data_IF_361532505286
#
_entry.id   IF_361532505286
#
_cell.length_a   1.000
_cell.length_b   1.000
_cell.length_c   1.000
_cell.angle_alpha   90.00
_cell.angle_beta   90.00
_cell.angle_gamma   90.00
#
_symmetry.space_group_name_H-M   'P 1'
#
loop_
_entity.id
_entity.type
_entity.pdbx_description
1 polymer ?
#
# COMPACT_ATOMS: atom_id res chain seq x y z
N UNK A 1 13.91 -12.47 9.76
CA UNK A 1 14.21 -10.43 9.75
C UNK A 1 14.77 -10.42 8.59
N UNK A 2 15.99 -10.90 8.27
CA UNK A 2 17.13 -10.01 6.86
C UNK A 2 16.17 -10.26 5.90
N UNK A 3 15.14 -11.89 5.28
CA UNK A 3 14.94 -11.68 4.00
C UNK A 3 13.48 -10.93 4.06
N UNK A 4 12.95 -10.21 4.86
CA UNK A 4 11.79 -8.69 4.93
C UNK A 4 12.57 -7.50 4.45
N UNK A 5 13.25 -7.31 5.39
CA UNK A 5 14.51 -5.96 5.10
C UNK A 5 14.49 -6.13 3.40
N UNK A 6 15.03 -7.16 3.49
CA UNK A 6 15.39 -7.32 1.84
C UNK A 6 14.25 -6.99 0.59
N UNK A 7 13.42 -7.99 1.07
CA UNK A 7 12.12 -7.39 0.45
C UNK A 7 11.67 -6.48 0.52
N UNK A 8 11.92 -5.28 1.31
CA UNK A 8 11.61 -3.63 1.16
C UNK A 8 12.64 -2.91 0.39
N UNK A 9 14.01 -3.05 0.29
CA UNK A 9 14.95 -2.96 -0.38
C UNK A 9 14.76 -2.82 -1.55
N UNK A 10 14.00 -3.56 -2.04
CA UNK A 10 13.94 -4.28 -3.84
C UNK A 10 12.70 -3.71 -4.51
N UNK A 11 11.91 -2.88 -3.12
CA UNK A 11 10.67 -1.81 -3.17
C UNK A 11 10.67 -0.43 -3.58
N UNK A 12 11.81 -0.04 -2.62
CA UNK A 12 12.25 1.40 -2.49
C UNK A 12 12.11 1.98 -3.89
N UNK A 13 12.51 1.57 -4.85
CA UNK A 13 12.89 2.67 -6.38
C UNK A 13 11.06 2.46 -6.38
N UNK A 14 10.42 1.85 -6.70
CA UNK A 14 8.49 2.07 -6.88
C UNK A 14 8.55 3.13 -5.98
N UNK A 15 8.69 3.40 -4.91
CA UNK A 15 8.06 4.23 -4.28
C UNK A 15 8.63 5.83 -4.46
N UNK A 16 10.14 5.61 -4.87
CA UNK A 16 11.05 7.25 -5.52
C UNK A 16 10.01 7.08 -6.82
N UNK A 17 9.83 6.49 -7.43
CA UNK A 17 9.17 6.40 -8.93
C UNK A 17 7.81 7.27 -8.53
N UNK A 18 7.05 6.80 -7.61
CA UNK A 18 5.47 7.45 -7.63
C UNK A 18 5.50 8.68 -6.65
N UNK A 19 6.16 9.09 -6.19
CA UNK A 19 7.15 10.27 -5.01
C UNK A 19 7.60 11.22 -6.36
N UNK A 20 8.84 10.97 -7.26
CA UNK A 20 8.69 11.90 -8.15
C UNK A 20 7.82 12.23 -8.64
N UNK A 21 6.70 11.15 -9.39
CA UNK A 21 6.08 11.50 -10.26
C UNK A 21 4.76 12.33 -9.83
N UNK A 22 4.74 12.74 -8.45
CA UNK A 22 3.58 13.31 -7.63
C UNK A 22 4.45 14.61 -7.75
N UNK A 23 5.52 14.79 -7.35
CA UNK A 23 6.34 15.90 -7.60
C UNK A 23 6.16 16.58 -8.45
N UNK A 24 6.49 15.89 -9.86
CA UNK A 24 6.51 16.35 -10.97
C UNK A 24 5.17 16.87 -11.36
N UNK A 25 4.21 16.49 -11.14
CA UNK A 25 2.90 17.09 -11.35
C UNK A 25 2.42 18.28 -10.66
N UNK A 26 2.80 18.22 -8.97
CA UNK A 26 2.62 19.48 -8.19
C UNK A 26 3.59 20.51 -9.14
N UNK A 27 5.05 20.43 -9.86
CA UNK A 27 5.69 21.19 -10.85
C UNK A 27 4.66 21.89 -11.28
N UNK A 28 4.52 20.79 -11.92
CA UNK A 28 3.40 21.49 -13.50
C UNK A 28 2.22 22.06 -13.11
N UNK A 29 1.62 21.67 -12.07
CA UNK A 29 -0.08 22.23 -12.04
C UNK A 29 0.86 23.89 -11.09
N UNK A 30 1.28 23.87 -10.22
CA UNK A 30 1.69 25.04 -9.97
C UNK A 30 2.84 25.54 -10.38
N UNK A 31 3.84 25.49 -11.51
CA UNK A 31 4.84 26.39 -12.33
C UNK A 31 3.90 27.32 -12.81
N UNK A 32 2.88 26.75 -13.75
CA UNK A 32 2.56 28.18 -14.73
C UNK A 32 1.34 28.99 -14.13
N UNK A 33 0.79 28.95 -12.73
CA UNK A 33 0.00 29.39 -12.19
C UNK A 33 0.76 30.83 -11.12
N UNK A 34 2.06 30.46 -11.12
CA UNK A 34 2.94 31.42 -10.40
C UNK A 34 4.17 31.88 -11.44
N UNK A 35 4.15 31.39 -12.81
CA UNK A 35 4.88 32.19 -13.68
C UNK A 35 5.11 33.30 -13.68
N UNK A 36 3.85 33.76 -13.79
CA UNK A 36 2.94 35.57 -14.29
C UNK A 36 3.68 36.44 -12.79
N UNK A 37 3.59 36.13 -11.95
CA UNK A 37 3.98 36.50 -10.36
C UNK A 37 6.25 36.55 -10.30
N UNK A 38 6.46 35.49 -10.59
CA UNK A 38 7.84 34.92 -10.75
C UNK A 38 8.81 36.44 -11.55
N UNK A 39 8.02 36.75 -12.77
CA UNK A 39 8.97 37.60 -13.95
C UNK A 39 8.98 38.39 -12.59
N UNK A 40 7.62 39.28 -12.26
CA UNK A 40 7.40 41.34 -11.57
C UNK A 40 8.65 41.09 -10.59
N UNK A 41 8.43 39.97 -9.47
CA UNK A 41 9.02 40.49 -8.24
C UNK A 41 9.20 38.95 -7.88
N UNK A 42 10.60 38.64 -7.40
CA UNK A 42 10.84 37.71 -7.01
C UNK A 42 10.82 37.80 -4.90
N UNK A 43 9.60 37.67 -4.51
CA UNK A 43 9.45 37.81 -3.04
C UNK A 43 9.93 36.62 -2.18
N UNK A 44 10.00 36.98 -1.34
CA UNK A 44 10.61 35.95 -0.63
C UNK A 44 9.36 34.68 0.08
N UNK A 45 8.24 35.05 0.16
CA UNK A 45 6.88 33.91 -0.13
C UNK A 45 7.08 33.38 -1.41
N UNK A 46 7.17 33.50 -1.97
CA UNK A 46 6.98 32.75 -3.23
C UNK A 46 8.16 31.61 -3.29
N UNK A 47 9.32 32.34 -2.73
CA UNK A 47 10.67 31.55 -2.87
C UNK A 47 10.07 30.01 -1.59
N UNK A 48 9.34 30.24 -0.26
CA UNK A 48 9.19 29.76 0.80
C UNK A 48 7.89 28.74 0.26
N UNK A 49 7.41 28.98 -0.61
CA UNK A 49 5.61 28.47 -0.91
C UNK A 49 6.69 27.28 -2.27
N UNK A 50 7.46 27.60 -3.02
CA UNK A 50 8.44 26.60 -3.55
C UNK A 50 9.09 25.61 -3.03
N UNK A 51 9.69 25.91 -2.28
CA UNK A 51 10.41 25.00 -1.28
C UNK A 51 9.43 24.07 -0.43
N UNK A 52 8.26 25.19 -0.07
CA UNK A 52 7.55 24.15 0.99
C UNK A 52 6.60 22.66 0.06
N UNK A 53 6.67 23.29 -1.05
CA UNK A 53 6.03 22.10 -2.05
C UNK A 53 7.04 21.03 -2.56
N UNK A 54 8.51 21.67 -2.90
CA UNK A 54 9.24 20.28 -3.03
C UNK A 54 9.24 19.66 -1.83
N UNK A 55 9.58 19.62 -0.95
CA UNK A 55 9.62 19.10 0.42
C UNK A 55 8.66 18.49 0.72
N UNK A 56 7.92 19.26 0.70
CA UNK A 56 6.61 18.47 1.22
C UNK A 56 6.08 16.68 0.76
N UNK A 57 6.12 16.29 -0.26
CA UNK A 57 6.46 15.12 -0.46
C UNK A 57 7.58 14.15 0.11
N UNK A 58 8.32 14.82 0.58
CA UNK A 58 9.60 14.20 0.93
C UNK A 58 9.58 13.96 2.23
N UNK A 59 8.49 14.71 3.36
CA UNK A 59 7.65 14.61 4.67
C UNK A 59 6.84 13.58 4.69
N UNK A 60 6.29 13.51 3.61
CA UNK A 60 5.02 12.64 3.47
C UNK A 60 5.92 11.10 3.50
N UNK A 61 7.03 11.37 2.55
CA UNK A 61 7.77 9.63 2.82
C UNK A 61 8.35 9.46 4.15
N UNK A 62 8.81 10.33 4.67
CA UNK A 62 8.88 10.32 6.27
C UNK A 62 8.04 9.71 7.17
N UNK A 63 6.67 10.37 6.90
CA UNK A 63 5.73 9.68 8.15
C UNK A 63 4.82 8.56 7.27
N UNK A 64 4.87 8.06 6.64
CA UNK A 64 4.47 6.80 5.87
C UNK A 64 4.89 5.40 6.58
N UNK A 65 6.69 6.34 7.05
CA UNK A 65 7.82 5.00 7.81
C UNK A 65 6.97 5.13 9.19
N UNK A 66 6.59 5.94 9.82
CA UNK A 66 5.68 5.96 11.00
C UNK A 66 4.36 5.41 11.12
N UNK A 67 3.78 5.04 9.84
CA UNK A 67 2.76 4.08 10.10
C UNK A 67 2.58 2.79 10.33
N UNK A 68 2.26 2.20 11.22
CA UNK A 68 2.34 0.57 11.45
C UNK A 68 1.22 0.14 10.53
N UNK A 69 2.08 -1.27 10.48
CA UNK A 69 2.01 -2.39 9.70
C UNK A 69 0.27 -2.32 9.65
N UNK A 70 -0.59 -2.55 10.88
CA UNK A 70 -1.63 -2.88 10.84
C UNK A 70 -2.64 -1.42 10.48
N UNK A 71 -1.97 0.19 10.81
CA UNK A 71 -2.87 0.93 10.34
C UNK A 71 -3.10 1.05 8.82
N UNK A 72 -1.39 1.00 7.66
CA UNK A 72 -1.84 0.61 6.22
C UNK A 72 -2.88 -0.36 5.95
N UNK A 73 -2.40 -1.81 6.80
CA UNK A 73 -3.63 -2.69 7.00
C UNK A 73 -5.19 -1.96 6.51
N UNK A 74 -5.65 -0.95 7.17
CA UNK A 74 -6.71 -0.75 7.82
C UNK A 74 -7.08 0.24 6.37
N UNK A 75 -5.79 0.85 6.03
CA UNK A 75 -6.10 2.17 4.74
C UNK A 75 -6.61 1.17 3.36
N UNK A 76 -5.54 -0.21 3.27
CA UNK A 76 -6.47 -1.14 1.77
C UNK A 76 -7.51 -1.88 2.48
N UNK A 77 -7.94 -2.27 3.45
CA UNK A 77 -8.86 -3.28 3.50
C UNK A 77 -10.19 -2.46 4.16
N UNK A 78 -10.23 -1.42 4.94
CA UNK A 78 -11.11 -0.33 5.66
C UNK A 78 -11.95 -1.40 6.71
N UNK A 79 -11.27 -2.44 6.81
CA UNK A 79 -11.83 -2.96 8.33
C UNK A 79 -10.88 -2.44 9.81
N UNK A 80 -11.32 -2.28 10.84
CA UNK A 80 -10.67 -1.72 11.82
C UNK A 80 -10.54 -2.77 12.69
N UNK A 81 -10.67 -4.10 12.63
CA UNK A 81 -10.70 -4.92 13.56
C UNK A 81 -9.88 -6.15 12.50
N UNK A 82 -9.10 -6.71 13.14
CA UNK A 82 -8.54 -7.65 11.98
C UNK A 82 -8.64 -7.40 10.31
N UNK A 83 -7.73 -6.53 10.52
CA UNK A 83 -7.60 -5.96 9.00
C UNK A 83 -6.81 -6.69 7.88
N UNK A 84 -5.90 -7.64 8.59
CA UNK A 84 -4.89 -8.70 7.55
C UNK A 84 -5.66 -9.38 6.67
N UNK A 85 -5.05 -9.43 5.76
CA UNK A 85 -5.63 -10.38 4.50
C UNK A 85 -6.06 -11.78 5.04
N UNK A 86 -5.06 -12.15 5.84
CA UNK A 86 -4.65 -13.66 6.92
C UNK A 86 -6.37 -13.96 7.47
N UNK A 87 -6.84 -12.82 7.80
CA UNK A 87 -8.26 -12.87 8.62
C UNK A 87 -9.61 -13.44 7.62
N UNK A 88 -9.44 -14.05 6.53
CA UNK A 88 -10.38 -14.35 5.90
C UNK A 88 -9.78 -15.69 5.07
N UNK A 89 -8.19 -16.06 5.64
CA UNK A 89 -7.61 -17.04 4.37
C UNK A 89 -9.04 -18.46 4.58
N UNK A 90 -9.49 -18.63 5.33
CA UNK A 90 -10.19 -20.32 5.59
C UNK A 90 -11.24 -20.11 5.36
N UNK A 91 -12.34 -18.94 5.63
CA UNK A 91 -13.73 -18.95 5.88
C UNK A 91 -13.88 -18.20 3.87
N UNK A 92 -12.83 -17.53 3.58
CA UNK A 92 -13.19 -17.22 2.07
C UNK A 92 -12.28 -17.27 1.41
N UNK A 93 -10.92 -17.16 1.22
CA UNK A 93 -10.02 -16.91 0.53
C UNK A 93 -9.68 -18.34 -0.07
N UNK A 94 -9.09 -19.86 0.92
CA UNK A 94 -9.64 -20.88 0.24
C UNK A 94 -10.55 -21.65 -0.41
N UNK A 95 -11.37 -20.76 -0.39
CA UNK A 95 -12.72 -21.47 -1.46
C UNK A 95 -12.42 -20.82 -2.67
N UNK A 96 -11.84 -19.90 -2.90
CA UNK A 96 -11.54 -18.85 -4.05
C UNK A 96 -11.13 -19.12 -5.38
N UNK A 97 -9.97 -19.94 -4.37
CA UNK A 97 -8.74 -20.62 -5.27
C UNK A 97 -8.87 -21.87 -5.86
N UNK A 98 -8.82 -22.79 -6.79
CA UNK A 98 -9.20 -23.72 -7.12
C UNK A 98 -7.56 -24.43 -7.14
N UNK A 99 -6.54 -23.84 -6.77
CA UNK A 99 -5.13 -24.59 -6.84
C UNK A 99 -4.75 -25.52 -5.05
N UNK A 100 -5.79 -24.58 -4.40
CA UNK A 100 -5.46 -24.96 -3.00
C UNK A 100 -6.61 -26.21 -3.25
N UNK A 101 -5.64 -27.25 -2.13
CA UNK A 101 -6.34 -28.60 -1.50
C UNK A 101 -6.89 -28.27 -0.32
N UNK A 102 -8.01 -28.02 0.05
CA UNK A 102 -8.46 -27.67 0.98
C UNK A 102 -8.57 -29.32 1.84
N UNK A 103 -8.90 -30.16 1.60
CA UNK A 103 -8.78 -31.79 2.61
C UNK A 103 -7.33 -31.52 2.96
N UNK A 104 -6.63 -31.66 2.14
CA UNK A 104 -5.18 -31.92 2.73
C UNK A 104 -4.64 -30.89 3.84
N UNK A 105 -5.02 -29.78 3.69
CA UNK A 105 -4.91 -28.66 4.59
C UNK A 105 -5.69 -28.73 5.60
N UNK A 106 -6.98 -29.39 5.63
CA UNK A 106 -7.30 -29.73 7.02
C UNK A 106 -6.81 -31.39 7.84
N UNK A 107 -6.83 -31.62 7.22
CA UNK A 107 -5.68 -33.28 7.69
C UNK A 107 -4.08 -32.80 8.02
N UNK A 108 -3.24 -31.92 7.98
CA UNK A 108 -1.90 -31.76 7.65
C UNK A 108 -2.48 -30.61 9.44
N UNK A 109 -2.84 -29.32 9.24
CA UNK A 109 -3.23 -28.47 10.22
C UNK A 109 -4.50 -28.14 11.01
N UNK A 110 -5.36 -29.62 10.82
CA UNK A 110 -6.91 -29.43 11.84
C UNK A 110 -8.25 -28.70 11.33
N UNK A 111 -8.96 -28.23 12.19
CA UNK A 111 -10.39 -27.83 11.82
C UNK A 111 -9.60 -26.24 11.54
N UNK A 112 -10.34 -25.74 10.10
CA UNK A 112 -10.14 -24.56 10.48
C UNK A 112 -11.06 -23.74 11.27
N UNK A 113 -10.35 -22.35 11.81
CA UNK A 113 -10.66 -21.38 12.45
C UNK A 113 -11.95 -20.75 11.86
N UNK A 114 -12.86 -20.12 12.77
CA UNK A 114 -14.38 -19.39 12.10
C UNK A 114 -13.89 -17.82 12.88
N UNK A 115 -12.79 -17.83 13.55
CA UNK A 115 -12.90 -16.57 14.15
C UNK A 115 -11.73 -15.94 13.46
N UNK A 116 -11.87 -14.59 13.13
CA UNK A 116 -11.12 -13.91 12.16
C UNK A 116 -9.44 -14.01 12.47
N UNK A 117 -9.41 -13.64 14.01
CA UNK A 117 -8.06 -13.41 14.35
C UNK A 117 -7.27 -15.06 14.43
N UNK A 118 -7.91 -15.70 14.67
CA UNK A 118 -7.32 -17.23 14.89
C UNK A 118 -6.94 -17.80 13.33
N UNK A 119 -8.09 -17.45 12.32
CA UNK A 119 -7.68 -17.54 10.81
C UNK A 119 -6.19 -16.87 10.37
N UNK A 120 -5.90 -15.86 11.07
CA UNK A 120 -4.65 -15.13 10.62
C UNK A 120 -3.71 -15.38 11.31
N UNK A 121 -3.69 -16.13 12.57
CA UNK A 121 -2.90 -16.92 13.46
C UNK A 121 -2.69 -17.74 12.66
N UNK A 122 -3.29 -18.88 12.09
CA UNK A 122 -2.93 -20.15 11.69
C UNK A 122 -2.22 -19.49 10.17
N UNK A 123 -2.82 -18.98 9.50
CA UNK A 123 -2.59 -19.12 7.95
C UNK A 123 -0.70 -18.46 8.50
N UNK A 124 -0.63 -17.57 8.96
CA UNK A 124 0.74 -16.78 9.48
C UNK A 124 1.57 -18.18 9.83
N UNK A 125 1.43 -19.18 10.66
CA UNK A 125 2.22 -20.08 11.35
C UNK A 125 2.56 -21.12 9.75
N UNK A 126 1.59 -21.08 9.27
CA UNK A 126 1.74 -21.89 7.48
C UNK A 126 2.40 -20.81 6.96
N UNK A 127 2.29 -19.46 6.69
CA UNK A 127 3.18 -18.57 6.06
C UNK A 127 4.97 -18.90 6.70
N UNK A 128 4.88 -19.15 7.70
CA UNK A 128 6.49 -19.14 8.22
C UNK A 128 6.85 -20.59 7.44
N UNK A 129 6.04 -21.44 7.35
CA UNK A 129 7.21 -22.67 6.81
C UNK A 129 7.54 -22.49 5.43
N UNK A 130 6.55 -22.16 4.78
CA UNK A 130 6.85 -21.44 3.41
C UNK A 130 6.92 -20.27 2.86
N UNK A 131 7.83 -19.30 3.81
CA UNK A 131 8.34 -18.29 3.43
C UNK A 131 9.40 -18.11 2.39
N UNK A 132 10.08 -19.29 2.56
CA UNK A 132 11.28 -19.37 1.31
C UNK A 132 10.85 -19.95 -0.18
N UNK A 133 9.44 -19.89 -0.28
CA UNK A 133 8.99 -20.29 -1.47
C UNK A 133 8.93 -19.34 -2.31
N UNK A 134 9.19 -19.66 -3.79
CA UNK A 134 9.21 -18.12 -4.48
C UNK A 134 8.09 -17.48 -5.07
N UNK A 135 6.84 -18.07 -4.82
CA UNK A 135 6.01 -17.85 -4.93
C UNK A 135 5.08 -17.25 -3.71
N UNK A 136 5.79 -17.48 -2.92
CA UNK A 136 5.11 -17.02 -1.49
C UNK A 136 5.83 -15.39 -1.07
N UNK A 137 7.29 -15.69 -1.12
CA UNK A 137 8.02 -14.30 -1.07
C UNK A 137 7.78 -13.25 -2.11
N UNK A 138 7.68 -13.83 -3.03
CA UNK A 138 7.03 -12.34 -4.17
C UNK A 138 5.73 -12.25 -4.46
N UNK A 139 4.72 -12.46 -3.97
CA UNK A 139 3.45 -12.40 -3.66
C UNK A 139 3.46 -11.58 -2.46
N UNK A 140 4.49 -11.75 -1.01
CA UNK A 140 4.36 -11.33 0.38
C UNK A 140 5.45 -9.78 0.11
N UNK A 141 6.42 -9.85 -1.02
CA UNK A 141 6.63 -8.78 -1.57
C UNK A 141 6.12 -7.31 -2.16
N UNK A 142 5.00 -8.23 -3.26
CA UNK A 142 4.07 -7.20 -4.24
C UNK A 142 2.84 -6.46 -3.22
N UNK A 143 3.00 -7.68 -2.33
CA UNK A 143 1.63 -6.98 -1.46
C UNK A 143 2.37 -5.93 0.01
N UNK A 144 4.05 -6.00 0.20
CA UNK A 144 4.54 -5.38 0.96
C UNK A 144 4.68 -3.81 0.17
N UNK A 145 5.04 -3.77 -0.85
CA UNK A 145 5.37 -2.34 -1.50
C UNK A 145 3.44 -1.87 -1.61
N UNK A 146 2.81 -2.78 -2.33
CA UNK A 146 1.22 -2.03 -2.40
C UNK A 146 0.58 -1.84 -1.07
N UNK A 147 0.95 -2.05 -0.11
CA UNK A 147 0.65 -1.57 1.35
C UNK A 147 0.95 -0.16 1.72
N UNK A 148 2.73 -0.25 1.02
CA UNK A 148 3.24 1.27 1.39
C UNK A 148 2.99 2.20 0.65
N UNK A 149 2.68 2.18 -1.09
CA UNK A 149 2.17 2.91 -2.10
C UNK A 149 0.41 3.51 -1.58
N UNK A 150 -0.46 2.43 -0.45
CA UNK A 150 -1.48 3.03 -0.57
C UNK A 150 -1.38 3.82 0.61
N UNK A 151 -0.79 3.40 1.72
CA UNK A 151 -0.33 4.89 2.45
C UNK A 151 -0.01 6.48 2.26
N UNK A 152 1.16 6.25 1.52
CA UNK A 152 1.71 7.36 0.54
C UNK A 152 0.67 7.59 0.07
N UNK A 153 -0.38 7.17 -0.94
CA UNK A 153 -1.68 8.03 -1.52
C UNK A 153 -2.16 8.65 -0.56
N UNK A 154 -2.89 8.00 0.38
CA UNK A 154 -3.45 8.01 1.15
C UNK A 154 -3.17 9.57 2.05
N UNK A 155 -1.98 9.66 2.55
CA UNK A 155 -1.33 11.28 3.10
C UNK A 155 -0.94 12.11 1.81
N UNK A 156 -0.53 11.53 0.84
CA UNK A 156 -1.10 12.50 -0.51
C UNK A 156 -2.15 13.27 -0.20
N UNK A 157 -3.41 12.49 -0.67
CA UNK A 157 -4.30 13.01 -0.65
C UNK A 157 -5.16 13.93 0.77
N UNK A 158 -5.08 13.88 2.30
CA UNK A 158 -4.63 14.20 3.16
C UNK A 158 -3.93 15.61 3.48
N UNK A 159 -2.68 15.29 3.31
CA UNK A 159 -1.48 16.76 3.58
C UNK A 159 -1.42 17.13 2.24
N UNK A 160 -1.78 17.14 1.20
CA UNK A 160 -1.85 18.13 -0.04
C UNK A 160 -2.98 18.45 -0.76
N UNK A 161 -3.89 16.75 -1.31
CA UNK A 161 -4.86 17.62 -1.85
C UNK A 161 -6.00 17.87 -0.93
N UNK A 162 -6.07 17.95 0.30
CA UNK A 162 -7.05 18.65 1.07
C UNK A 162 -6.76 20.43 1.32
N UNK A 163 -4.95 20.82 1.94
CA UNK A 163 -4.60 21.81 2.07
C UNK A 163 -5.46 22.54 0.60
N UNK A 164 -4.61 21.80 -0.59
CA UNK A 164 -4.84 22.44 -1.84
C UNK A 164 -6.23 22.78 -2.36
N UNK A 165 -7.60 22.21 -1.82
CA UNK A 165 -8.57 22.68 -1.97
C UNK A 165 -9.07 24.31 -1.35
N UNK A 166 -8.54 24.31 -0.40
CA UNK A 166 -8.15 25.82 0.61
C UNK A 166 -7.35 26.95 -0.09
N UNK A 167 -6.25 26.71 -1.00
CA UNK A 167 -5.39 27.35 -0.93
C UNK A 167 -5.32 27.91 -2.66
N UNK A 168 -5.55 26.66 -3.39
CA UNK A 168 -5.40 27.00 -4.78
C UNK A 168 -6.96 27.00 -5.34
N UNK A 169 -7.12 28.12 -6.42
CA UNK A 169 -7.86 28.82 -7.08
C UNK A 169 -8.83 27.42 -7.65
N UNK A 170 -10.10 27.60 -7.85
CA UNK A 170 -11.48 27.18 -8.50
C UNK A 170 -10.90 26.86 -9.69
N UNK A 171 -11.12 25.99 -11.04
CA UNK A 171 -11.31 24.84 -10.62
C UNK A 171 -9.97 23.80 -10.25
N UNK A 172 -8.53 24.56 -10.71
CA UNK A 172 -8.28 23.46 -10.42
C UNK A 172 -7.59 22.45 -9.45
N UNK A 173 -8.35 23.61 -8.41
CA UNK A 173 -7.84 22.84 -6.93
C UNK A 173 -8.87 20.93 -6.73
N UNK A 174 -10.26 21.38 -7.31
CA UNK A 174 -10.87 20.30 -7.46
C UNK A 174 -10.58 18.97 -8.66
N UNK A 175 -9.56 19.49 -9.52
CA UNK A 175 -9.23 18.54 -10.37
C UNK A 175 -8.27 17.42 -9.74
N UNK A 176 -7.04 18.69 -9.07
CA UNK A 176 -5.61 17.56 -8.45
C UNK A 176 -6.59 16.84 -7.46
N UNK A 177 -7.54 17.69 -6.69
CA UNK A 177 -7.96 16.35 -5.64
C UNK A 177 -8.36 15.42 -5.94
N UNK A 178 -9.57 15.55 -6.90
CA UNK A 178 -9.88 14.26 -7.65
C UNK A 178 -8.82 12.94 -8.43
N UNK A 179 -7.75 13.67 -8.92
CA UNK A 179 -6.58 12.66 -9.46
C UNK A 179 -6.43 12.21 -8.16
N UNK A 180 -5.94 12.63 -7.22
CA UNK A 180 -5.14 12.16 -6.02
C UNK A 180 -5.82 10.83 -5.10
N UNK A 181 -7.39 11.18 -5.36
CA UNK A 181 -8.68 10.27 -4.66
C UNK A 181 -8.44 8.89 -5.60
N UNK A 182 -8.65 9.28 -7.09
CA UNK A 182 -8.62 8.21 -8.15
C UNK A 182 -7.52 7.68 -7.97
N UNK A 183 -5.93 8.00 -7.96
CA UNK A 183 -5.12 7.45 -8.02
C UNK A 183 -5.01 6.15 -6.40
N UNK A 184 -5.57 6.88 -5.10
CA UNK A 184 -5.57 6.52 -3.95
C UNK A 184 -6.37 5.40 -3.94
N UNK A 185 -7.69 5.31 -4.91
CA UNK A 185 -8.43 4.22 -4.84
C UNK A 185 -7.83 2.86 -5.61
N UNK A 186 -7.18 3.51 -6.96
CA UNK A 186 -6.54 2.36 -7.51
C UNK A 186 -5.54 1.57 -6.90
N UNK A 187 -5.01 2.66 -6.50
CA UNK A 187 -3.62 1.47 -5.85
C UNK A 187 -4.61 0.84 -4.67
N UNK A 188 -5.36 1.15 -4.14
CA UNK A 188 -6.29 0.19 -2.61
C UNK A 188 -6.84 -1.37 -3.62
N UNK A 189 -7.56 -0.77 -4.86
CA UNK A 189 -7.85 -2.17 -5.35
C UNK A 189 -6.91 -3.03 -6.28
N UNK A 190 -5.88 -2.45 -6.15
CA UNK A 190 -4.20 -3.02 -6.68
C UNK A 190 -3.99 -3.93 -5.51
N UNK A 191 -3.81 -3.01 -4.18
CA UNK A 191 -3.47 -3.69 -3.16
C UNK A 191 -4.39 -4.60 -2.31
N UNK A 192 -5.31 -4.92 -2.76
CA UNK A 192 -6.43 -5.92 -2.05
C UNK A 192 -6.00 -6.93 -2.69
N UNK A 193 -6.02 -6.51 -3.99
CA UNK A 193 -5.78 -8.39 -4.92
C UNK A 193 -4.24 -8.44 -4.68
N UNK A 194 -3.34 -8.08 -4.31
CA UNK A 194 -2.13 -8.58 -4.00
C UNK A 194 -2.28 -9.29 -1.75
N UNK A 195 -2.83 -8.58 -1.28
CA UNK A 195 -3.17 -9.23 -0.04
C UNK A 195 -3.71 -10.40 -0.16
N UNK A 196 -4.74 -10.60 -1.14
CA UNK A 196 -5.69 -11.85 -1.36
C UNK A 196 -4.51 -12.63 -2.01
N UNK A 197 -4.08 -12.45 -3.13
CA UNK A 197 -3.30 -13.19 -3.76
C UNK A 197 -1.75 -14.08 -2.92
N UNK A 198 -1.45 -13.01 -2.21
CA UNK A 198 -0.33 -13.77 -0.94
C UNK A 198 -1.27 -15.03 -0.32
N UNK A 199 -2.27 -14.42 0.41
CA UNK A 199 -2.73 -15.46 1.31
C UNK A 199 -3.01 -16.40 0.32
N UNK A 200 -3.73 -16.64 -0.81
CA UNK A 200 -4.29 -18.22 -1.50
C UNK A 200 -2.55 -18.60 -2.23
N UNK A 201 -1.83 -18.19 -2.04
CA UNK A 201 -0.42 -18.78 -2.63
C UNK A 201 0.03 -19.41 -1.25
N UNK A 202 0.28 -18.88 -0.12
CA UNK A 202 0.45 -19.97 0.96
C UNK A 202 -0.04 -20.81 0.91
N UNK A 203 -1.74 -21.06 0.82
CA UNK A 203 -2.30 -21.84 1.04
C UNK A 203 -2.44 -23.21 -0.05
N UNK A 204 -2.10 -22.13 -1.37
CA UNK A 204 -1.55 -23.50 -2.65
C UNK A 204 -0.46 -24.08 -2.22
N UNK A 205 0.57 -23.25 -2.11
CA UNK A 205 1.84 -23.90 -1.92
C UNK A 205 1.92 -25.24 -0.39
N UNK A 206 1.38 -24.46 0.19
CA UNK A 206 1.28 -25.45 1.42
C UNK A 206 0.44 -26.69 1.52
N UNK A 207 -0.65 -26.47 0.65
CA UNK A 207 -1.48 -28.06 0.23
C UNK A 207 -0.63 -28.70 -0.77
N UNK A 208 0.27 -28.31 -1.80
CA UNK A 208 0.85 -29.09 -2.71
C UNK A 208 2.14 -29.87 -1.74
N UNK A 209 2.33 -29.19 -0.93
CA UNK A 209 4.09 -29.21 -0.59
C UNK A 209 4.03 -30.79 0.31
N UNK A 210 4.91 -31.87 0.31
CA UNK A 210 4.58 -32.78 1.72
C UNK A 210 5.61 -32.30 2.40
N UNK A 211 4.72 -32.38 3.58
CA UNK A 211 6.36 -32.17 4.89
C UNK A 211 7.23 -33.15 4.71
N UNK A 212 8.59 -33.04 4.41
CA UNK A 212 9.87 -33.60 4.85
C UNK A 212 9.80 -33.71 6.16
#
# INVERSE_FOLDING_TARGET
MDKEVNLKAKNTPMLWILLSANILIICGIFYPLYFQQATNKLNIVFILKGLGASIAPLLLFLLNGLLSSNQKAILIFWRLKDPLPGSEAFSKLSKLDTRINRKKLKEEYGPFPKKSSDQNRLWYEIYKQHALDIAVSESHRAFLLARDLTSMCFLFVVFIGVPTLLIVKWPISLYYFLFLLIQYFAIVIGARNRGRRFVMNVLAVASNSRRI
#
